data_IF_333655899591
#
_entry.id   IF_333655899591
#
_cell.length_a   1.000
_cell.length_b   1.000
_cell.length_c   1.000
_cell.angle_alpha   90.00
_cell.angle_beta   90.00
_cell.angle_gamma   90.00
#
_symmetry.space_group_name_H-M   'P 1'
#
loop_
_entity.id
_entity.type
_entity.pdbx_description
1 polymer ?
#
# COMPACT_ATOMS: atom_id res chain seq x y z
N UNK A 1 15.22 14.47 -70.16
CA UNK A 1 14.86 13.37 -69.02
C UNK A 1 14.95 14.85 -68.04
N UNK A 2 13.82 14.02 -66.94
CA UNK A 2 14.00 14.54 -65.89
C UNK A 2 13.89 16.10 -64.71
N UNK A 3 13.17 16.54 -64.16
CA UNK A 3 12.03 16.59 -63.52
C UNK A 3 11.16 18.10 -62.84
N UNK A 4 10.78 18.71 -63.08
CA UNK A 4 10.33 19.63 -61.97
C UNK A 4 9.94 19.17 -60.86
N UNK A 5 10.47 19.56 -59.61
CA UNK A 5 9.18 20.17 -58.56
C UNK A 5 8.86 21.51 -58.52
N UNK A 6 7.99 22.03 -58.69
CA UNK A 6 6.12 21.99 -57.93
C UNK A 6 6.69 21.94 -56.04
N UNK A 7 7.15 22.82 -55.89
CA UNK A 7 6.62 23.21 -54.14
C UNK A 7 5.03 23.25 -54.06
N UNK A 8 4.51 22.34 -52.86
CA UNK A 8 3.14 22.92 -52.70
C UNK A 8 3.07 23.42 -51.35
N UNK A 9 2.07 23.99 -51.26
CA UNK A 9 1.62 25.09 -49.59
C UNK A 9 1.33 24.44 -48.75
N UNK A 10 1.46 25.23 -47.34
CA UNK A 10 0.44 25.10 -46.11
C UNK A 10 0.42 23.83 -45.26
N UNK A 11 1.55 24.06 -44.18
CA UNK A 11 1.15 23.19 -42.86
C UNK A 11 0.54 24.10 -41.96
N UNK A 12 -0.95 23.23 -41.69
CA UNK A 12 -2.04 23.76 -41.02
C UNK A 12 -1.07 23.66 -39.54
N UNK A 13 -1.97 24.51 -38.62
CA UNK A 13 -1.42 23.86 -37.05
C UNK A 13 -2.04 22.16 -36.59
N UNK A 14 -0.79 21.50 -36.18
CA UNK A 14 -0.88 20.54 -35.52
C UNK A 14 -2.01 20.38 -34.33
N UNK A 15 -3.19 19.66 -34.66
CA UNK A 15 -3.59 19.13 -33.15
C UNK A 15 -2.62 18.31 -32.29
N UNK A 16 -2.86 19.23 -30.94
CA UNK A 16 -2.18 18.40 -30.09
C UNK A 16 -3.17 17.58 -29.59
N UNK A 17 -3.08 16.28 -29.61
CA UNK A 17 -3.76 14.93 -28.77
C UNK A 17 -3.59 15.54 -27.71
N UNK A 18 -5.29 15.47 -27.55
CA UNK A 18 -5.69 15.35 -25.97
C UNK A 18 -5.13 13.50 -25.86
N UNK A 19 -4.00 13.65 -24.60
CA UNK A 19 -3.99 12.34 -24.44
C UNK A 19 -5.54 12.05 -23.56
N UNK A 20 -6.18 11.11 -24.07
CA UNK A 20 -7.30 10.34 -23.48
C UNK A 20 -7.09 10.02 -21.73
N UNK A 21 -8.14 10.42 -20.67
CA UNK A 21 -7.57 9.64 -19.47
C UNK A 21 -7.68 8.39 -19.32
N UNK A 22 -6.51 7.80 -18.56
CA UNK A 22 -7.11 5.94 -18.86
C UNK A 22 -7.60 5.87 -17.92
N UNK A 23 -9.02 5.00 -18.97
CA UNK A 23 -10.39 4.65 -17.73
C UNK A 23 -10.15 3.56 -17.11
N UNK A 24 -9.98 3.39 -15.69
CA UNK A 24 -9.93 2.21 -15.05
C UNK A 24 -11.23 1.55 -15.09
N UNK A 25 -11.76 0.14 -15.11
CA UNK A 25 -12.51 -0.11 -15.39
C UNK A 25 -13.60 -0.51 -13.58
N UNK A 26 -14.98 0.05 -13.72
CA UNK A 26 -15.38 -0.22 -13.02
C UNK A 26 -15.27 -1.34 -11.71
N UNK A 27 -15.32 -0.62 -10.77
CA UNK A 27 -14.69 -1.65 -9.49
C UNK A 27 -15.81 -1.41 -8.62
N UNK A 28 -16.65 -2.63 -8.30
CA UNK A 28 -16.65 -3.82 -9.30
C UNK A 28 -17.13 -3.46 -10.62
N UNK A 29 -17.37 -4.80 -11.35
CA UNK A 29 -17.95 -4.84 -12.25
C UNK A 29 -19.74 -4.97 -11.85
N UNK A 30 -20.37 -4.08 -12.63
CA UNK A 30 -21.83 -4.21 -11.91
C UNK A 30 -22.29 -5.16 -13.09
N UNK A 31 -22.74 -6.80 -12.63
CA UNK A 31 -23.74 -7.21 -13.14
C UNK A 31 -24.84 -6.03 -13.34
N UNK A 32 -25.74 -6.59 -14.81
CA UNK A 32 -27.01 -5.96 -15.30
C UNK A 32 -27.79 -5.97 -14.58
N UNK A 33 -27.98 -5.99 -13.84
CA UNK A 33 -29.11 -6.51 -12.94
C UNK A 33 -29.20 -5.47 -11.52
N UNK A 34 -28.46 -4.41 -11.62
CA UNK A 34 -28.31 -3.22 -10.33
C UNK A 34 -28.09 -2.16 -11.04
N UNK A 35 -28.88 -1.79 -11.76
CA UNK A 35 -28.99 -0.14 -12.15
C UNK A 35 -29.72 0.44 -11.41
N UNK A 36 -29.22 0.51 -9.83
CA UNK A 36 -30.04 2.08 -9.15
C UNK A 36 -28.80 2.51 -7.94
N UNK A 37 -27.50 1.72 -8.73
CA UNK A 37 -26.28 1.74 -7.55
C UNK A 37 -26.04 3.46 -7.93
N UNK A 38 -25.87 4.13 -6.83
CA UNK A 38 -25.29 5.65 -6.77
C UNK A 38 -23.51 5.30 -6.67
N UNK A 39 -23.47 5.99 -8.28
CA UNK A 39 -21.67 5.98 -8.50
C UNK A 39 -21.47 7.29 -8.37
N UNK A 40 -19.93 7.12 -7.35
CA UNK A 40 -19.37 8.44 -7.76
C UNK A 40 -17.93 8.66 -8.58
N UNK A 41 -17.68 9.03 -9.27
CA UNK A 41 -16.44 9.33 -9.98
C UNK A 41 -15.34 9.84 -9.22
N UNK A 42 -14.02 9.20 -9.04
CA UNK A 42 -12.74 9.45 -8.37
C UNK A 42 -11.85 10.01 -8.94
N UNK A 43 -11.36 10.77 -8.82
CA UNK A 43 -10.14 10.90 -10.03
C UNK A 43 -9.02 10.62 -9.10
N UNK A 44 -8.01 9.29 -9.26
CA UNK A 44 -6.61 9.64 -8.36
C UNK A 44 -5.36 10.39 -8.80
N UNK A 45 -5.00 10.13 -8.14
CA UNK A 45 -3.51 11.69 -8.16
C UNK A 45 -2.56 11.49 -9.10
N UNK A 46 -2.45 10.12 -9.58
CA UNK A 46 -1.93 9.74 -11.23
C UNK A 46 -3.26 9.82 -12.49
N UNK A 47 -4.63 10.77 -12.39
CA UNK A 47 -5.47 10.96 -13.08
C UNK A 47 -5.80 9.63 -14.11
N UNK A 48 -6.19 8.50 -12.80
CA UNK A 48 -6.86 7.29 -13.37
C UNK A 48 -8.62 7.98 -13.04
N UNK A 49 -9.11 7.58 -13.75
CA UNK A 49 -10.60 7.87 -13.60
C UNK A 49 -10.88 6.48 -13.03
N UNK A 50 -11.68 6.73 -11.78
CA UNK A 50 -12.50 5.23 -11.06
C UNK A 50 -14.07 5.52 -10.80
N UNK A 51 -14.62 4.77 -10.70
CA UNK A 51 -16.50 4.64 -10.99
C UNK A 51 -16.25 3.40 -9.73
N UNK A 52 -16.91 4.36 -8.49
CA UNK A 52 -16.74 3.88 -7.32
C UNK A 52 -18.21 3.94 -6.91
N UNK A 53 -19.17 2.75 -6.10
CA UNK A 53 -20.26 2.92 -5.33
C UNK A 53 -20.47 3.70 -4.15
N UNK A 54 -20.95 4.64 -4.33
CA UNK A 54 -21.24 5.78 -2.93
C UNK A 54 -21.51 5.15 -1.63
N UNK A 55 -22.42 4.10 -1.73
CA UNK A 55 -22.46 3.36 -0.16
C UNK A 55 -21.12 2.48 0.28
N UNK A 56 -19.99 1.98 -0.53
CA UNK A 56 -18.58 1.60 -0.09
C UNK A 56 -17.28 3.38 0.73
N UNK A 57 -18.09 4.15 -0.18
CA UNK A 57 -17.28 5.26 0.32
C UNK A 57 -17.80 6.38 1.79
N UNK A 58 -19.18 6.00 1.66
CA UNK A 58 -20.15 6.27 3.05
C UNK A 58 -19.77 5.78 4.03
N UNK A 59 -19.72 4.19 3.79
CA UNK A 59 -19.59 3.47 4.74
C UNK A 59 -18.31 3.03 5.63
N UNK A 60 -16.67 3.27 4.74
CA UNK A 60 -16.05 2.78 5.23
C UNK A 60 -15.28 4.34 5.07
N UNK A 61 -15.66 5.69 5.07
CA UNK A 61 -14.63 6.60 4.97
C UNK A 61 -15.70 7.55 5.73
N UNK A 62 -15.32 8.57 7.01
CA UNK A 62 -16.13 9.38 7.51
C UNK A 62 -15.94 11.02 6.93
N UNK A 63 -14.88 10.74 6.05
CA UNK A 63 -14.53 12.19 5.00
C UNK A 63 -15.18 11.94 3.53
N UNK A 64 -15.18 10.85 2.87
CA UNK A 64 -16.10 10.95 1.93
C UNK A 64 -17.95 10.63 2.52
N UNK A 65 -18.30 10.28 3.78
CA UNK A 65 -19.38 10.48 4.15
C UNK A 65 -19.89 11.34 4.05
N UNK A 66 -19.21 12.96 4.74
CA UNK A 66 -19.20 14.02 4.91
C UNK A 66 -19.18 14.65 3.54
N UNK A 67 -18.40 14.55 2.03
CA UNK A 67 -18.48 15.29 1.43
C UNK A 67 -19.34 14.83 0.20
N UNK A 68 -20.03 13.48 0.62
CA UNK A 68 -21.13 13.29 -0.49
C UNK A 68 -22.37 13.19 0.14
N UNK A 69 -22.93 13.80 1.60
CA UNK A 69 -24.17 14.43 1.93
C UNK A 69 -24.10 15.75 1.93
N UNK A 70 -22.92 16.96 2.10
CA UNK A 70 -23.03 18.06 1.91
C UNK A 70 -23.02 18.72 0.42
N UNK A 71 -22.57 17.86 -0.43
CA UNK A 71 -22.82 18.44 -2.08
C UNK A 71 -24.72 18.11 -2.50
N UNK A 72 -25.37 19.25 -2.54
CA UNK A 72 -26.79 19.22 -2.80
C UNK A 72 -26.73 18.07 -4.10
N UNK A 73 -27.58 17.15 -4.11
CA UNK A 73 -28.14 16.06 -5.44
C UNK A 73 -28.34 17.39 -6.55
N UNK A 74 -27.51 17.02 -7.45
CA UNK A 74 -27.26 18.31 -7.94
C UNK A 74 -29.38 17.70 -9.19
N UNK A 75 -29.74 18.87 -9.42
CA UNK A 75 -31.10 18.49 -9.88
C UNK A 75 -31.26 17.51 -11.39
N UNK A 76 -32.06 16.58 -11.69
CA UNK A 76 -32.00 15.45 -12.06
C UNK A 76 -31.80 15.85 -13.93
N UNK A 77 -31.43 17.09 -14.10
CA UNK A 77 -31.20 17.56 -15.62
C UNK A 77 -29.20 17.08 -15.51
N UNK A 78 -28.93 17.79 -14.69
CA UNK A 78 -27.40 17.81 -14.73
C UNK A 78 -26.99 16.10 -14.45
N UNK A 79 -26.38 15.68 -15.38
CA UNK A 79 -26.12 14.58 -15.30
C UNK A 79 -24.29 14.62 -14.58
N UNK A 80 -23.90 15.45 -13.92
CA UNK A 80 -22.60 15.89 -13.26
C UNK A 80 -22.58 15.65 -11.50
N UNK A 81 -22.27 14.41 -11.69
CA UNK A 81 -21.82 14.40 -10.09
C UNK A 81 -20.23 15.05 -10.35
N UNK A 82 -19.86 15.68 -9.61
CA UNK A 82 -18.70 16.50 -8.86
C UNK A 82 -17.92 14.97 -8.68
N UNK A 83 -16.34 15.31 -9.22
CA UNK A 83 -15.85 14.54 -9.48
C UNK A 83 -15.18 14.32 -7.90
N UNK A 84 -14.50 13.22 -7.64
CA UNK A 84 -13.74 13.98 -6.12
C UNK A 84 -12.50 13.28 -6.62
N UNK A 85 -11.91 14.24 -6.46
CA UNK A 85 -10.37 14.70 -7.36
C UNK A 85 -9.32 14.65 -5.94
N UNK A 86 -8.68 13.77 -6.24
CA UNK A 86 -7.49 13.25 -4.92
C UNK A 86 -6.11 13.54 -5.38
N UNK A 87 -5.30 14.40 -5.05
CA UNK A 87 -4.33 15.14 -4.88
C UNK A 87 -2.96 14.71 -4.34
N UNK A 88 -2.45 14.02 -3.57
CA UNK A 88 -1.50 13.22 -3.01
C UNK A 88 -0.93 12.28 -3.75
N UNK A 89 0.26 12.12 -4.71
CA UNK A 89 0.75 11.08 -5.48
C UNK A 89 1.17 10.03 -4.65
N UNK A 90 1.43 10.63 -3.07
CA UNK A 90 2.50 9.29 -2.57
C UNK A 90 1.06 8.12 -2.23
N UNK A 91 -0.06 8.60 -2.00
CA UNK A 91 -0.75 7.87 -1.25
C UNK A 91 -2.22 7.62 -1.86
N UNK A 92 -2.35 8.67 -3.23
CA UNK A 92 -3.78 8.24 -3.31
C UNK A 92 -3.75 8.42 -4.92
N UNK A 93 -2.82 7.32 -5.35
CA UNK A 93 -2.98 6.69 -6.84
C UNK A 93 -4.13 5.67 -7.19
N UNK A 94 -4.26 5.25 -7.97
CA UNK A 94 -5.37 4.42 -8.07
C UNK A 94 -4.79 3.26 -7.95
N UNK A 95 -4.03 2.52 -7.91
CA UNK A 95 -3.47 1.21 -7.19
C UNK A 95 -3.36 1.22 -5.91
N UNK A 96 -2.97 2.39 -5.10
CA UNK A 96 -3.57 2.29 -3.53
C UNK A 96 -5.03 2.55 -3.39
N UNK A 97 -5.66 3.10 -4.11
CA UNK A 97 -7.24 3.10 -4.01
C UNK A 97 -7.70 1.40 -4.44
N UNK A 98 -7.61 1.61 -5.62
CA UNK A 98 -7.55 -0.24 -5.76
C UNK A 98 -7.51 -1.42 -4.64
N UNK A 99 -6.46 -1.00 -3.91
CA UNK A 99 -6.02 -2.19 -3.19
C UNK A 99 -6.97 -1.97 -1.98
N UNK A 100 -7.13 -0.42 -1.89
CA UNK A 100 -8.09 -0.02 -0.38
C UNK A 100 -9.61 -0.72 -0.29
N UNK A 101 -10.13 -0.51 -1.95
CA UNK A 101 -11.46 -1.36 -1.77
C UNK A 101 -11.13 -2.45 -1.65
N UNK A 102 -10.44 -3.22 -2.21
CA UNK A 102 -10.70 -4.75 -2.15
C UNK A 102 -10.13 -4.80 -1.02
N UNK A 103 -9.50 -4.30 0.04
CA UNK A 103 -9.67 -4.78 1.35
C UNK A 103 -11.05 -4.53 2.42
N UNK A 104 -11.67 -3.36 1.93
CA UNK A 104 -13.09 -2.94 2.61
C UNK A 104 -14.63 -3.80 2.30
N UNK A 105 -14.12 -4.27 0.84
CA UNK A 105 -14.93 -5.54 0.80
C UNK A 105 -14.57 -6.71 0.74
N UNK A 106 -13.79 -7.04 1.41
CA UNK A 106 -13.35 -8.23 2.39
C UNK A 106 -12.71 -9.05 1.37
N UNK A 107 -12.26 -8.65 -0.05
CA UNK A 107 -10.95 -9.22 -0.06
C UNK A 107 -9.85 -10.07 -0.09
N UNK A 108 -9.52 -10.96 -0.03
CA UNK A 108 -7.98 -11.83 0.69
C UNK A 108 -6.54 -10.86 0.93
N UNK A 109 -5.94 -10.13 1.10
CA UNK A 109 -5.02 -9.10 1.06
C UNK A 109 -3.74 -10.29 -0.17
N UNK A 110 -3.68 -11.57 0.03
CA UNK A 110 -2.75 -12.18 -0.72
C UNK A 110 -3.05 -12.22 -2.24
N UNK A 111 -4.67 -12.09 -2.43
CA UNK A 111 -5.64 -12.39 -3.55
C UNK A 111 -5.51 -10.52 -4.63
N UNK A 112 -5.67 -9.77 -3.67
CA UNK A 112 -5.65 -8.47 -3.91
C UNK A 112 -4.42 -8.08 -4.11
N UNK A 113 -2.85 -8.40 -3.43
CA UNK A 113 -1.40 -7.80 -4.02
C UNK A 113 -1.66 -8.48 -5.14
N UNK A 114 -2.09 -10.11 -5.30
CA UNK A 114 -1.51 -10.67 -6.64
C UNK A 114 -1.90 -10.17 -8.12
N UNK A 115 -3.24 -9.72 -7.68
CA UNK A 115 -4.36 -8.93 -9.33
C UNK A 115 -3.23 -7.81 -9.30
N UNK A 116 -3.22 -6.80 -8.84
CA UNK A 116 -2.04 -5.98 -9.11
C UNK A 116 -0.97 -5.79 -9.49
N UNK A 117 -0.44 -6.71 -9.67
CA UNK A 117 0.80 -7.21 -10.24
C UNK A 117 2.42 -6.01 -9.83
N UNK A 118 1.96 -6.09 -8.15
CA UNK A 118 2.76 -5.78 -7.26
C UNK A 118 4.09 -6.52 -6.94
N UNK A 119 4.65 -6.22 -7.83
CA UNK A 119 6.01 -7.10 -8.10
C UNK A 119 7.06 -6.01 -7.45
N UNK A 120 7.79 -5.82 -6.41
CA UNK A 120 9.02 -4.81 -5.79
C UNK A 120 8.34 -3.83 -5.05
N UNK A 121 7.26 -3.62 -5.00
CA UNK A 121 7.33 -2.41 -4.12
C UNK A 121 5.65 -2.71 -3.05
N UNK A 122 5.53 -4.18 -2.46
CA UNK A 122 4.58 -4.27 -1.94
C UNK A 122 4.46 -3.55 -1.05
N UNK A 123 5.92 -3.60 -0.16
CA UNK A 123 5.54 -3.00 1.37
C UNK A 123 5.30 -1.46 1.09
N UNK A 124 6.25 -0.95 0.56
CA UNK A 124 4.95 0.58 0.01
C UNK A 124 3.64 0.71 -0.17
N UNK A 125 3.37 -0.09 -1.06
CA UNK A 125 2.08 -0.10 -1.74
C UNK A 125 0.95 -0.10 -0.31
N UNK A 126 1.33 -1.17 0.58
CA UNK A 126 0.59 -1.51 1.72
C UNK A 126 0.65 -0.33 2.40
N UNK A 127 1.76 0.44 3.04
CA UNK A 127 2.32 1.89 3.98
C UNK A 127 1.13 2.37 3.29
N UNK A 128 1.16 2.73 1.91
CA UNK A 128 -0.01 3.68 1.48
C UNK A 128 -1.55 3.47 1.39
N UNK A 129 -1.42 2.53 1.65
CA UNK A 129 -3.23 2.00 1.69
C UNK A 129 -3.32 2.15 3.08
N UNK A 130 -2.65 2.05 4.14
CA UNK A 130 -2.75 2.10 5.27
C UNK A 130 -2.91 3.65 6.14
N UNK A 131 -1.74 4.64 5.14
CA UNK A 131 -1.84 6.14 5.29
C UNK A 131 -3.10 6.76 4.46
N UNK A 132 -3.73 6.20 3.48
CA UNK A 132 -4.63 6.98 2.68
C UNK A 132 -5.80 6.44 3.56
N UNK A 133 -6.01 5.13 4.19
CA UNK A 133 -7.39 5.33 5.06
C UNK A 133 -7.13 5.93 6.28
N UNK A 134 -6.25 6.08 7.22
CA UNK A 134 -5.65 7.36 7.87
C UNK A 134 -6.24 8.75 7.72
N UNK A 135 -5.43 9.04 6.21
CA UNK A 135 -6.21 10.48 5.76
C UNK A 135 -7.19 10.37 5.43
N UNK A 136 -8.12 9.52 5.17
CA UNK A 136 -9.54 9.49 4.86
C UNK A 136 -10.33 9.20 6.02
N UNK A 137 -10.03 8.81 6.88
CA UNK A 137 -10.73 8.58 7.92
C UNK A 137 -11.40 7.27 7.99
N UNK A 138 -10.59 6.29 7.29
CA UNK A 138 -11.44 4.78 7.67
C UNK A 138 -11.22 3.77 8.57
N UNK A 139 -11.58 3.87 9.88
CA UNK A 139 -11.44 3.62 11.10
C UNK A 139 -11.48 1.99 10.68
N UNK A 140 -12.85 1.46 10.00
CA UNK A 140 -12.56 0.13 9.84
C UNK A 140 -11.50 -0.72 9.11
N UNK A 141 -11.49 0.03 8.03
CA UNK A 141 -9.98 -0.24 6.65
C UNK A 141 -8.62 -0.32 7.65
N UNK A 142 -8.71 0.58 8.48
CA UNK A 142 -6.95 0.93 9.34
C UNK A 142 -7.23 -0.17 10.25
N UNK A 143 -8.13 -0.52 11.19
CA UNK A 143 -8.16 -1.77 11.55
C UNK A 143 -8.27 -3.21 11.24
N UNK A 144 -8.65 -2.92 10.01
CA UNK A 144 -8.44 -4.67 9.09
C UNK A 144 -6.90 -4.69 8.77
N UNK A 145 -6.40 -3.59 7.92
CA UNK A 145 -5.20 -3.46 7.62
C UNK A 145 -4.05 -3.88 8.59
N UNK A 146 -3.84 -3.35 9.75
CA UNK A 146 -3.70 -3.35 10.96
C UNK A 146 -3.68 -4.79 11.46
N UNK A 147 -5.02 -5.25 12.00
CA UNK A 147 -4.78 -6.96 11.73
C UNK A 147 -4.08 -7.88 10.77
N UNK A 148 -4.16 -7.44 9.66
CA UNK A 148 -3.29 -8.49 8.80
C UNK A 148 -2.07 -8.30 8.66
N UNK A 149 -1.53 -6.88 9.02
CA UNK A 149 -0.52 -6.73 9.22
C UNK A 149 0.29 -7.76 10.33
N UNK A 150 -0.47 -7.75 11.56
CA UNK A 150 -0.12 -8.67 12.62
C UNK A 150 -0.28 -10.30 12.02
N UNK A 151 -1.60 -10.34 11.44
CA UNK A 151 -1.52 -12.15 11.09
C UNK A 151 -0.39 -12.35 10.47
N UNK A 152 0.20 -11.73 9.28
CA UNK A 152 1.22 -11.94 8.25
C UNK A 152 2.51 -12.10 9.33
N UNK A 153 3.05 -10.71 9.97
CA UNK A 153 4.00 -10.55 11.21
C UNK A 153 4.34 -12.31 12.04
N UNK A 154 2.81 -12.55 12.34
CA UNK A 154 2.69 -14.05 13.06
C UNK A 154 2.69 -15.00 12.39
N UNK A 155 2.72 -15.26 11.41
CA UNK A 155 3.07 -16.36 10.22
C UNK A 155 4.70 -16.17 9.37
N UNK A 156 5.07 -15.02 10.00
CA UNK A 156 6.40 -15.00 9.45
C UNK A 156 6.95 -15.56 8.05
N UNK A 157 7.64 -16.49 7.86
CA UNK A 157 8.10 -16.86 6.50
C UNK A 157 7.08 -17.40 5.76
N UNK A 158 6.34 -17.71 6.26
CA UNK A 158 4.91 -18.84 5.67
C UNK A 158 3.64 -18.34 4.95
N UNK A 159 3.68 -16.67 4.93
CA UNK A 159 2.63 -16.12 4.41
C UNK A 159 2.81 -15.78 2.80
N UNK A 160 4.33 -15.74 2.30
CA UNK A 160 4.44 -15.05 1.17
C UNK A 160 4.47 -14.09 0.39
N UNK A 161 3.43 -13.68 1.10
CA UNK A 161 2.71 -12.34 0.77
C UNK A 161 3.71 -10.93 0.56
N UNK A 162 4.58 -10.97 1.68
CA UNK A 162 5.09 -9.76 2.05
C UNK A 162 6.49 -9.95 2.72
N UNK A 163 7.58 -8.90 2.10
CA UNK A 163 8.72 -9.31 3.42
C UNK A 163 8.64 -9.36 4.79
N UNK A 164 9.47 -9.70 5.62
CA UNK A 164 9.26 -9.62 6.86
C UNK A 164 9.64 -7.87 7.46
N UNK A 165 11.01 -7.96 6.53
CA UNK A 165 11.63 -6.18 6.53
C UNK A 165 10.01 -5.52 6.19
N UNK A 166 9.81 -5.68 4.91
CA UNK A 166 8.58 -4.59 4.70
C UNK A 166 7.84 -4.27 5.71
N UNK A 167 7.04 -5.92 6.56
CA UNK A 167 6.09 -5.33 7.79
C UNK A 167 6.59 -4.50 8.96
N UNK A 168 8.11 -4.85 9.19
CA UNK A 168 8.74 -3.86 10.39
C UNK A 168 9.15 -2.48 9.54
N UNK A 169 9.25 -2.22 8.70
CA UNK A 169 9.03 -0.98 8.00
C UNK A 169 7.80 -0.45 7.92
N UNK A 170 6.85 -1.00 7.65
CA UNK A 170 5.17 -0.50 7.74
C UNK A 170 5.05 -0.39 9.13
N UNK A 171 5.42 -1.22 10.08
CA UNK A 171 5.03 -1.01 11.34
C UNK A 171 5.62 0.06 12.44
N UNK A 172 7.15 0.30 11.84
CA UNK A 172 7.76 1.34 12.36
C UNK A 172 7.46 2.69 11.99
N UNK A 173 7.18 2.82 10.42
CA UNK A 173 6.30 4.04 9.88
C UNK A 173 5.18 4.42 10.80
N UNK A 174 4.28 3.64 10.94
CA UNK A 174 2.87 3.92 11.55
C UNK A 174 2.84 3.52 13.24
N UNK A 175 3.96 3.65 13.43
CA UNK A 175 4.09 3.75 14.78
C UNK A 175 3.23 2.25 15.76
N UNK A 176 3.49 1.54 15.38
CA UNK A 176 3.24 -0.02 15.88
C UNK A 176 3.65 -0.94 16.65
N UNK A 177 4.17 -0.47 17.73
CA UNK A 177 5.36 -1.52 18.41
C UNK A 177 4.84 -2.84 18.80
N UNK A 178 3.84 -3.21 18.56
CA UNK A 178 3.58 -4.90 18.66
C UNK A 178 3.73 -5.09 17.54
N UNK A 179 3.53 -5.23 16.40
CA UNK A 179 3.65 -5.84 15.32
C UNK A 179 5.26 -5.49 15.02
N UNK A 180 5.58 -4.70 15.05
CA UNK A 180 7.52 -4.46 15.00
C UNK A 180 7.64 -6.02 15.97
N UNK A 181 7.58 -5.85 17.03
CA UNK A 181 7.84 -6.75 17.97
C UNK A 181 7.84 -7.63 17.38
N UNK A 182 6.62 -8.30 17.08
CA UNK A 182 5.93 -9.65 16.53
C UNK A 182 7.27 -10.14 15.72
N UNK A 183 7.68 -9.43 14.57
CA UNK A 183 8.45 -9.22 13.89
C UNK A 183 9.66 -9.73 14.32
N UNK A 184 9.99 -9.72 14.84
CA UNK A 184 11.01 -9.56 15.98
C UNK A 184 11.65 -11.44 16.55
N UNK A 185 10.34 -11.03 17.13
CA UNK A 185 10.27 -12.51 17.87
C UNK A 185 9.80 -13.70 16.97
N UNK A 186 9.22 -13.79 16.06
CA UNK A 186 8.78 -14.93 15.15
C UNK A 186 10.33 -15.03 14.18
N UNK A 187 10.88 -13.88 13.74
CA UNK A 187 12.45 -13.96 12.81
C UNK A 187 13.43 -14.57 13.94
N UNK A 188 13.18 -14.46 15.22
CA UNK A 188 14.19 -15.12 16.32
C UNK A 188 13.78 -17.14 16.22
N UNK A 189 12.41 -17.36 16.35
CA UNK A 189 12.33 -18.70 16.30
C UNK A 189 12.39 -19.51 15.09
N UNK A 190 12.36 -18.88 14.03
CA UNK A 190 12.60 -19.17 12.41
C UNK A 190 14.14 -19.60 12.16
N UNK A 191 14.93 -18.83 12.58
CA UNK A 191 16.67 -18.97 12.85
C UNK A 191 16.48 -20.24 13.71
N UNK A 192 15.71 -20.58 15.15
CA UNK A 192 16.11 -21.69 15.87
C UNK A 192 16.15 -23.09 15.28
N UNK A 193 14.72 -22.99 14.52
CA UNK A 193 13.96 -23.98 13.42
C UNK A 193 14.81 -24.49 12.24
N UNK A 194 15.93 -23.75 12.39
CA UNK A 194 16.85 -24.59 11.14
C UNK A 194 16.54 -25.05 9.40
N UNK A 195 15.29 -24.65 9.16
CA UNK A 195 14.45 -24.84 7.69
C UNK A 195 15.02 -23.61 6.91
N UNK A 196 16.21 -24.16 5.36
CA UNK A 196 16.57 -23.10 5.07
C UNK A 196 16.12 -22.54 3.34
N UNK A 197 14.56 -22.99 4.03
CA UNK A 197 14.54 -22.80 1.90
C UNK A 197 14.22 -20.96 1.57
N UNK A 198 14.99 -20.84 1.78
CA UNK A 198 15.33 -18.72 1.78
C UNK A 198 14.80 -18.08 0.53
N UNK A 199 15.02 -19.30 -0.46
CA UNK A 199 14.77 -18.85 -2.04
C UNK A 199 13.09 -18.55 -2.37
N UNK A 200 12.33 -18.49 -1.27
CA UNK A 200 11.11 -19.37 -1.59
C UNK A 200 10.01 -17.73 -1.39
N UNK A 201 10.87 -17.13 -0.88
CA UNK A 201 10.41 -15.81 0.31
C UNK A 201 9.98 -14.83 -0.79
N UNK A 202 9.43 -13.70 -1.00
CA UNK A 202 9.43 -12.35 -1.32
C UNK A 202 10.36 -11.24 -0.82
N UNK A 203 11.46 -11.04 -1.63
CA UNK A 203 12.79 -10.13 -1.32
C UNK A 203 12.12 -8.62 -0.59
N UNK A 204 12.84 -7.87 0.74
CA UNK A 204 12.29 -6.90 0.47
C UNK A 204 11.64 -5.99 -0.64
N UNK A 205 11.33 -5.11 -0.42
CA UNK A 205 10.35 -3.82 -1.41
C UNK A 205 11.50 -2.39 -1.73
N UNK A 206 11.89 -2.51 -0.32
CA UNK A 206 12.41 -0.98 0.37
C UNK A 206 13.92 -0.81 -0.22
N UNK A 207 14.39 -0.07 -0.77
CA UNK A 207 15.92 0.38 -1.37
C UNK A 207 17.39 0.37 -0.44
N UNK A 208 16.37 0.37 1.14
CA UNK A 208 17.00 0.27 2.01
C UNK A 208 18.05 -0.89 2.78
N UNK A 209 18.41 -1.83 1.92
CA UNK A 209 18.61 -3.25 2.48
C UNK A 209 20.02 -3.49 1.45
N UNK A 210 20.79 -3.92 2.18
CA UNK A 210 21.92 -4.73 1.60
C UNK A 210 21.90 -6.02 0.98
N UNK A 211 21.93 -6.13 0.14
CA UNK A 211 21.38 -7.73 -0.77
C UNK A 211 20.29 -7.78 -0.80
N UNK A 212 19.61 -8.90 -2.12
CA UNK A 212 18.15 -9.22 -2.10
C UNK A 212 17.61 -9.94 -1.11
N UNK A 213 18.61 -10.70 0.00
CA UNK A 213 17.95 -11.61 0.82
C UNK A 213 18.77 -11.08 2.32
N UNK A 214 18.16 -9.92 2.73
CA UNK A 214 19.10 -9.05 3.98
C UNK A 214 18.57 -10.09 4.67
N UNK A 215 19.67 -10.67 5.70
CA UNK A 215 19.60 -10.94 7.08
C UNK A 215 19.10 -9.67 7.74
N UNK A 216 18.08 -10.78 8.87
CA UNK A 216 17.25 -9.57 9.87
C UNK A 216 18.23 -9.17 10.92
N UNK A 217 18.85 -7.85 10.56
CA UNK A 217 19.97 -7.52 11.41
C UNK A 217 20.07 -6.27 11.04
N UNK A 218 20.50 -5.14 11.90
CA UNK A 218 20.83 -3.87 11.22
C UNK A 218 22.21 -3.51 10.48
N UNK A 219 22.86 -4.74 10.30
CA UNK A 219 23.97 -4.32 9.46
C UNK A 219 23.72 -4.80 8.29
N UNK A 220 22.40 -5.22 7.74
CA UNK A 220 21.78 -5.32 6.56
C UNK A 220 21.16 -4.28 5.92
N UNK A 221 20.87 -3.23 6.52
CA UNK A 221 20.78 -1.68 6.70
C UNK A 221 21.42 -0.79 5.64
N UNK A 222 21.34 -0.05 4.67
CA UNK A 222 22.23 1.07 4.27
C UNK A 222 21.74 2.35 4.34
N UNK A 223 22.61 3.27 4.72
CA UNK A 223 22.88 4.79 5.45
C UNK A 223 21.03 5.17 5.24
N UNK A 224 20.54 5.06 4.31
CA UNK A 224 19.13 5.68 3.78
C UNK A 224 18.40 5.21 4.60
N UNK A 225 18.56 3.77 5.51
CA UNK A 225 17.58 3.15 6.11
C UNK A 225 17.00 4.21 7.49
N UNK A 226 18.43 4.93 8.11
CA UNK A 226 18.02 5.90 8.87
C UNK A 226 17.26 6.56 9.38
N UNK A 227 17.10 7.24 7.81
CA UNK A 227 15.97 8.56 7.23
C UNK A 227 15.02 8.13 7.51
N UNK A 228 13.91 6.82 7.31
CA UNK A 228 13.11 5.89 7.23
C UNK A 228 12.17 5.06 8.12
N UNK A 229 13.64 4.34 8.84
CA UNK A 229 12.85 3.66 10.54
C UNK A 229 13.43 4.82 11.53
N UNK A 230 12.14 4.67 12.19
CA UNK A 230 12.82 5.30 13.66
C UNK A 230 13.56 4.89 14.15
N UNK A 231 14.38 5.96 15.07
CA UNK A 231 15.42 5.32 15.94
C UNK A 231 15.28 4.35 17.05
N UNK A 232 14.31 4.35 17.53
CA UNK A 232 14.13 3.56 18.63
C UNK A 232 13.44 2.13 18.28
N UNK A 233 12.60 2.14 16.80
CA UNK A 233 12.95 0.99 16.11
C UNK A 233 13.94 0.07 15.83
N UNK A 234 15.04 1.24 15.41
CA UNK A 234 16.75 0.45 14.91
C UNK A 234 17.20 0.27 16.28
N UNK A 235 16.90 0.75 17.10
CA UNK A 235 17.49 0.27 18.61
C UNK A 235 17.15 -0.87 19.15
N UNK A 236 15.58 -1.22 19.12
CA UNK A 236 15.08 -2.08 19.03
C UNK A 236 15.65 -3.52 18.40
N UNK A 237 15.94 -3.37 16.79
CA UNK A 237 16.61 -4.06 15.82
C UNK A 237 18.10 -4.57 16.72
N UNK A 238 18.58 -3.44 16.76
CA UNK A 238 20.16 -3.57 17.11
C UNK A 238 20.01 -4.59 18.64
N UNK A 239 19.90 -4.42 19.88
CA UNK A 239 19.29 -5.15 20.81
C UNK A 239 19.03 -6.62 20.36
N UNK A 240 18.02 -6.65 19.51
CA UNK A 240 17.46 -7.90 18.98
C UNK A 240 18.48 -9.10 18.30
N UNK A 241 19.49 -7.91 17.67
CA UNK A 241 20.57 -8.99 17.10
C UNK A 241 21.47 -9.19 17.58
N UNK A 242 22.07 -8.59 18.98
CA UNK A 242 22.97 -9.05 19.33
C UNK A 242 22.79 -9.97 20.69
N UNK A 243 21.38 -9.80 21.16
CA UNK A 243 21.08 -10.99 22.36
C UNK A 243 21.12 -12.42 21.68
N UNK A 244 21.16 -12.33 20.49
CA UNK A 244 21.39 -13.63 19.58
C UNK A 244 23.12 -14.22 19.75
N UNK A 245 24.12 -12.86 19.77
CA UNK A 245 25.10 -13.31 19.81
C UNK A 245 26.13 -13.81 21.48
N UNK A 246 25.61 -13.50 22.11
CA UNK A 246 26.01 -14.04 23.17
C UNK A 246 25.28 -14.83 23.86
N UNK A 247 25.16 -15.92 22.80
CA UNK A 247 25.08 -17.19 23.70
C UNK A 247 25.31 -17.98 25.50
N UNK A 248 24.45 -17.95 26.01
CA UNK A 248 24.41 -18.55 27.35
C UNK A 248 25.57 -17.28 28.31
N UNK A 249 24.57 -16.67 29.03
CA UNK A 249 24.74 -16.63 30.24
C UNK A 249 23.33 -15.43 31.46
N UNK A 250 22.64 -16.59 31.58
CA UNK A 250 21.94 -16.51 33.15
C UNK A 250 21.22 -14.66 33.42
N UNK A 251 19.98 -14.53 33.43
CA UNK A 251 18.80 -14.32 34.01
C UNK A 251 19.27 -12.83 34.98
N UNK A 252 18.25 -11.88 34.82
CA UNK A 252 17.53 -11.15 35.62
C UNK A 252 16.37 -10.26 34.51
N UNK A 253 14.90 -10.69 34.68
CA UNK A 253 14.24 -9.90 33.90
C UNK A 253 12.75 -9.90 34.52
N UNK A 254 12.94 -9.28 35.52
CA UNK A 254 11.75 -8.58 36.18
C UNK A 254 11.54 -7.24 36.34
N UNK A 255 12.62 -6.43 36.51
CA UNK A 255 13.14 -5.72 37.44
C UNK A 255 13.34 -3.68 36.80
N UNK A 256 11.83 -3.21 36.69
CA UNK A 256 12.27 -1.18 35.87
C UNK A 256 11.86 -1.13 34.82
N UNK A 257 10.80 -1.67 34.50
CA UNK A 257 9.54 -0.75 33.78
C UNK A 257 8.15 -0.20 34.42
N UNK A 258 8.86 0.83 35.68
CA UNK A 258 7.66 1.62 36.22
C UNK A 258 8.19 3.12 35.43
#
# INVERSE_FOLDING_TARGET
MSKRPISPPADGPQEEGRDEPHQSRLWPPISQDSSNEAVTKIISADDVELYVPEHLLRSHSVVFRTMLNDIPSPPPASGNSHPIELTDPKIEGHKTLHLFLAIVTGEDLKDAVARDQIVGARGEMLLAVMRFAEKWDCPIATRLLTFSLMELAGKGLHQRVVSRWDIFVIAAQMGLPEIAAKVIEVYRADIASSDPEISSYPPPSWPIFLGAYPEFAISSLKPEAWGVIPSHYLHALYRASTTTALGDDNQDWCENCN
#
